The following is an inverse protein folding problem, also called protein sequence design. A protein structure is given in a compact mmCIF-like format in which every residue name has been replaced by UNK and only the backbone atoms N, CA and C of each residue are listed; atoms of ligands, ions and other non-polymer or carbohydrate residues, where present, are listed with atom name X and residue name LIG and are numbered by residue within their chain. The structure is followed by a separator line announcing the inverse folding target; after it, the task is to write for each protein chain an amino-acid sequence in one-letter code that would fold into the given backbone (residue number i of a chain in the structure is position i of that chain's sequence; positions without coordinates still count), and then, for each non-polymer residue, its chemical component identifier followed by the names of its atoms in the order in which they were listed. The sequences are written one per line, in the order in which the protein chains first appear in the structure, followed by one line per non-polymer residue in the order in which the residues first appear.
data_IF_070035375759
#
_entry.id   IF_070035375759
#
_cell.length_a   1.000
_cell.length_b   1.000
_cell.length_c   1.000
_cell.angle_alpha   90.00
_cell.angle_beta   90.00
_cell.angle_gamma   90.00
#
_symmetry.space_group_name_H-M   'P 1'
#
loop_
_entity.id
_entity.type
_entity.pdbx_description
1 polymer ?
#
# COMPACT_ATOMS: atom_id res chain seq x y z
N UNK A 1 29.26 -26.90 27.31
CA UNK A 1 28.03 -26.41 27.44
C UNK A 1 28.17 -25.22 26.00
N UNK A 2 27.85 -25.67 24.48
CA UNK A 2 27.92 -25.39 23.60
C UNK A 2 26.04 -25.00 23.08
N UNK A 3 25.79 -23.89 23.50
CA UNK A 3 24.04 -23.46 22.69
C UNK A 3 24.45 -24.03 21.47
N UNK A 4 23.69 -24.68 21.07
CA UNK A 4 22.99 -25.44 19.87
C UNK A 4 21.87 -23.73 19.70
N UNK A 5 22.74 -23.42 18.47
CA UNK A 5 21.49 -22.76 17.69
C UNK A 5 20.76 -23.41 16.71
N UNK A 6 19.07 -23.27 17.67
CA UNK A 6 18.36 -24.45 16.88
C UNK A 6 17.72 -22.77 16.06
N UNK A 7 17.84 -22.97 14.89
CA UNK A 7 17.06 -22.43 13.94
C UNK A 7 15.67 -22.57 13.86
N UNK A 8 15.19 -21.58 14.57
CA UNK A 8 14.05 -21.48 14.60
C UNK A 8 13.26 -21.74 13.07
N UNK A 9 12.87 -22.68 12.61
CA UNK A 9 11.79 -22.70 11.66
C UNK A 9 10.45 -21.61 12.26
N UNK A 10 10.05 -21.10 11.69
CA UNK A 10 9.25 -20.25 11.51
C UNK A 10 7.93 -21.23 11.55
N UNK A 11 6.76 -20.50 12.65
CA UNK A 11 5.84 -20.99 13.80
C UNK A 11 5.25 -21.35 12.49
N UNK A 12 4.80 -20.77 10.91
CA UNK A 12 3.81 -21.64 10.15
C UNK A 12 4.47 -22.83 9.15
N UNK A 13 5.69 -23.12 9.61
CA UNK A 13 5.99 -24.38 9.13
C UNK A 13 6.23 -25.11 10.01
N UNK A 14 5.98 -25.36 11.45
CA UNK A 14 5.87 -26.29 12.58
C UNK A 14 4.54 -26.56 12.88
N UNK A 15 3.07 -26.65 11.86
CA UNK A 15 1.89 -26.68 12.63
C UNK A 15 1.60 -27.74 13.22
N UNK A 16 0.71 -27.70 14.21
CA UNK A 16 0.33 -28.45 15.38
C UNK A 16 -0.53 -29.61 15.02
N UNK A 17 0.06 -30.98 15.20
CA UNK A 17 -1.20 -31.56 14.02
C UNK A 17 -1.96 -32.51 15.96
N UNK A 18 -2.98 -33.26 15.26
CA UNK A 18 -3.79 -33.24 16.36
C UNK A 18 -2.99 -34.59 17.11
N UNK A 19 -3.43 -35.21 18.37
CA UNK A 19 -2.69 -35.79 19.73
C UNK A 19 -2.71 -36.94 18.97
N UNK A 20 -3.94 -37.54 18.25
CA UNK A 20 -3.74 -39.09 17.77
C UNK A 20 -2.88 -39.27 16.23
N UNK A 21 -3.06 -38.05 15.22
CA UNK A 21 -1.62 -38.14 14.92
C UNK A 21 -0.39 -37.91 15.07
N UNK A 22 0.25 -37.39 16.22
CA UNK A 22 1.45 -36.94 16.95
C UNK A 22 1.57 -38.35 17.17
N UNK A 23 0.62 -38.80 17.33
CA UNK A 23 1.03 -40.99 18.60
C UNK A 23 1.45 -41.62 17.45
N UNK A 24 0.79 -41.50 16.17
CA UNK A 24 0.72 -42.38 15.20
C UNK A 24 2.37 -42.27 14.44
N UNK A 25 2.77 -41.13 14.29
CA UNK A 25 3.58 -40.60 13.52
C UNK A 25 4.87 -40.43 14.34
N UNK A 26 4.80 -40.37 15.69
CA UNK A 26 5.85 -39.82 16.33
C UNK A 26 6.74 -41.25 16.93
N UNK A 27 6.45 -42.79 16.30
CA UNK A 27 6.91 -43.60 16.61
C UNK A 27 7.96 -44.04 15.08
N UNK A 28 7.46 -43.29 14.48
CA UNK A 28 8.42 -43.37 13.43
C UNK A 28 9.37 -42.30 12.47
N UNK A 29 9.68 -41.22 13.71
CA UNK A 29 10.44 -40.20 13.25
C UNK A 29 12.00 -40.70 13.73
N UNK A 30 13.59 -41.11 13.35
CA UNK A 30 14.20 -41.38 14.87
C UNK A 30 14.48 -40.29 15.81
N UNK A 31 14.80 -40.84 16.95
CA UNK A 31 15.09 -39.75 17.99
C UNK A 31 16.11 -38.65 17.69
N UNK A 32 16.95 -39.48 16.52
CA UNK A 32 18.17 -38.51 15.93
C UNK A 32 17.98 -37.89 14.39
N UNK A 33 16.40 -37.63 14.16
CA UNK A 33 16.30 -36.56 13.00
C UNK A 33 15.32 -35.50 13.27
N UNK A 34 15.84 -34.63 12.79
CA UNK A 34 15.54 -33.14 12.90
C UNK A 34 14.10 -32.98 12.07
N UNK A 35 13.50 -32.30 12.45
CA UNK A 35 12.17 -32.10 11.75
C UNK A 35 12.36 -30.83 11.08
N UNK A 36 12.51 -30.38 10.08
CA UNK A 36 12.25 -29.08 9.62
C UNK A 36 10.92 -28.41 8.89
N UNK A 37 10.01 -29.36 8.59
CA UNK A 37 8.68 -28.61 7.80
C UNK A 37 8.12 -29.96 8.39
N UNK A 38 6.67 -29.14 8.88
CA UNK A 38 5.39 -30.03 9.02
C UNK A 38 4.16 -29.05 9.04
N UNK A 39 3.76 -29.18 7.61
CA UNK A 39 2.68 -28.54 7.12
C UNK A 39 1.46 -29.54 6.86
N UNK A 40 -0.23 -29.09 7.15
CA UNK A 40 -1.03 -29.59 6.60
C UNK A 40 -1.63 -29.32 5.09
N UNK A 41 -2.13 -29.92 4.38
CA UNK A 41 -2.67 -29.93 2.92
C UNK A 41 -4.10 -30.18 3.60
N UNK A 42 -4.83 -29.60 2.68
CA UNK A 42 -6.03 -29.69 3.32
C UNK A 42 -6.91 -30.15 1.78
N UNK A 43 -6.68 -30.95 1.11
CA UNK A 43 -7.16 -31.76 -0.01
C UNK A 43 -6.49 -33.01 0.09
N UNK A 44 -7.73 -34.28 -0.35
CA UNK A 44 -7.46 -35.73 -0.80
C UNK A 44 -7.50 -36.46 -1.76
N UNK A 45 -7.25 -36.33 -2.87
CA UNK A 45 -7.40 -37.09 -4.25
C UNK A 45 -9.01 -36.45 -4.84
N UNK A 46 -8.84 -35.41 -4.76
CA UNK A 46 -9.72 -34.16 -5.34
C UNK A 46 -11.01 -33.56 -4.74
N UNK A 47 -10.75 -33.84 -3.09
CA UNK A 47 -11.98 -33.73 -1.92
C UNK A 47 -11.28 -32.67 -0.81
N UNK A 48 -12.04 -32.25 -0.19
CA UNK A 48 -11.79 -31.68 1.54
C UNK A 48 -11.21 -33.07 2.45
N UNK A 49 -9.99 -32.94 2.74
CA UNK A 49 -9.11 -33.70 3.51
C UNK A 49 -8.06 -33.53 3.72
N UNK A 50 -7.60 -34.21 5.08
CA UNK A 50 -5.88 -33.69 5.64
C UNK A 50 -5.20 -34.50 5.26
N UNK A 51 -4.17 -33.90 4.73
CA UNK A 51 -2.23 -34.80 4.45
C UNK A 51 -1.70 -33.84 5.15
N UNK A 52 -0.41 -34.55 5.48
CA UNK A 52 0.61 -33.91 6.00
C UNK A 52 1.71 -34.24 4.96
N UNK A 53 2.01 -33.50 4.84
CA UNK A 53 4.33 -33.25 4.24
C UNK A 53 4.47 -33.07 5.55
N UNK A 54 5.96 -33.76 6.04
CA UNK A 54 7.06 -34.32 6.92
C UNK A 54 8.36 -33.75 6.12
N UNK A 55 8.93 -32.85 6.28
CA UNK A 55 10.41 -32.96 6.34
C UNK A 55 11.59 -32.87 6.98
N UNK A 56 12.57 -34.45 6.91
CA UNK A 56 13.24 -34.56 7.93
C UNK A 56 14.63 -33.62 7.38
N UNK A 57 15.91 -34.06 7.84
CA UNK A 57 17.22 -34.17 7.64
C UNK A 57 17.65 -35.00 6.62
N UNK A 58 16.49 -36.33 6.75
CA UNK A 58 17.29 -37.72 6.21
C UNK A 58 16.26 -37.75 4.98
N UNK A 59 14.65 -37.74 5.09
CA UNK A 59 13.77 -38.22 3.97
C UNK A 59 12.63 -37.20 4.33
N UNK A 60 11.50 -37.39 3.47
CA UNK A 60 10.35 -36.71 3.41
C UNK A 60 9.33 -37.93 3.74
N UNK A 61 8.32 -37.44 4.42
CA UNK A 61 7.26 -38.04 4.89
C UNK A 61 5.88 -37.67 4.42
N UNK A 62 4.83 -38.42 3.41
CA UNK A 62 4.05 -37.87 3.66
C UNK A 62 2.64 -38.67 3.81
N UNK A 63 1.60 -38.38 5.28
CA UNK A 63 0.26 -39.08 6.05
C UNK A 63 -0.47 -38.96 5.20
N UNK A 64 -1.31 -39.71 4.68
CA UNK A 64 -2.87 -39.58 3.95
C UNK A 64 -3.91 -39.81 5.35
N UNK A 65 -4.79 -38.93 5.77
CA UNK A 65 -5.83 -39.21 6.19
C UNK A 65 -7.28 -39.80 5.45
N UNK A 66 -7.28 -40.40 5.44
CA UNK A 66 -9.23 -40.61 4.85
C UNK A 66 -9.94 -41.11 5.76
N UNK A 67 -11.67 -40.43 5.54
CA UNK A 67 -12.52 -40.48 6.59
C UNK A 67 -13.09 -41.96 7.22
N UNK A 68 -12.47 -42.80 6.64
CA UNK A 68 -12.47 -44.16 6.93
C UNK A 68 -11.80 -45.30 8.39
N UNK A 69 -10.13 -44.34 8.13
CA UNK A 69 -9.56 -45.13 8.38
C UNK A 69 -8.32 -44.04 8.89
N UNK A 70 -7.21 -44.15 10.05
CA UNK A 70 -6.97 -43.38 10.54
C UNK A 70 -5.54 -42.80 10.15
N UNK A 71 -5.23 -44.28 9.28
CA UNK A 71 -4.17 -43.91 8.00
C UNK A 71 -4.06 -44.89 6.82
N UNK A 72 -4.44 -44.92 5.22
CA UNK A 72 -4.23 -45.61 4.13
C UNK A 72 -2.91 -45.82 3.95
N UNK A 73 -2.17 -44.86 4.26
CA UNK A 73 -0.83 -44.70 3.48
C UNK A 73 0.04 -43.96 3.89
N UNK A 74 1.07 -44.08 4.54
CA UNK A 74 2.11 -43.56 4.82
C UNK A 74 3.28 -43.38 3.68
N UNK A 75 3.88 -42.56 2.78
CA UNK A 75 4.71 -43.07 2.06
C UNK A 75 6.04 -42.01 2.28
N UNK A 76 6.99 -43.00 2.37
CA UNK A 76 8.74 -42.53 3.09
C UNK A 76 9.29 -42.14 1.64
N UNK A 77 9.83 -41.45 1.45
CA UNK A 77 11.06 -40.72 0.20
C UNK A 77 12.01 -40.57 1.31
N UNK A 78 13.44 -41.15 0.94
CA UNK A 78 14.68 -40.90 1.49
C UNK A 78 14.82 -39.26 0.33
N UNK A 79 15.25 -38.50 0.89
CA UNK A 79 16.17 -37.51 0.08
C UNK A 79 17.37 -37.37 -1.01
N UNK A 80 17.76 -38.80 -0.74
CA UNK A 80 18.92 -38.75 -1.92
C UNK A 80 18.19 -39.67 -3.12
N UNK A 81 16.47 -40.32 -2.63
CA UNK A 81 16.17 -40.60 -3.68
C UNK A 81 15.20 -39.41 -4.64
N UNK A 82 15.00 -37.88 -4.11
CA UNK A 82 14.55 -37.01 -4.70
C UNK A 82 15.01 -36.59 -5.84
N UNK A 83 14.52 -36.19 -6.92
CA UNK A 83 15.77 -35.72 -8.15
C UNK A 83 14.60 -34.64 -8.27
N UNK A 84 13.47 -34.42 -8.28
CA UNK A 84 13.10 -33.00 -8.03
C UNK A 84 11.87 -32.35 -7.79
N UNK A 85 11.34 -31.35 -7.20
CA UNK A 85 10.41 -30.88 -5.96
C UNK A 85 9.74 -29.86 -7.44
N UNK A 86 8.70 -29.87 -7.54
CA UNK A 86 7.67 -28.62 -8.37
C UNK A 86 6.41 -28.41 -7.70
N UNK A 87 6.28 -27.35 -7.86
CA UNK A 87 4.53 -27.17 -7.91
C UNK A 87 4.09 -26.61 -8.98
N UNK A 88 2.66 -26.59 -9.08
CA UNK A 88 1.88 -26.90 -10.13
C UNK A 88 0.69 -26.22 -9.92
N UNK A 89 0.44 -25.48 -10.97
CA UNK A 89 -1.21 -24.75 -10.12
C UNK A 89 -2.29 -25.13 -11.25
N UNK A 90 -3.56 -25.49 -10.30
CA UNK A 90 -4.45 -25.92 -10.93
C UNK A 90 -5.62 -25.04 -10.66
N UNK A 91 -6.98 -25.35 -11.59
CA UNK A 91 -8.14 -24.58 -11.37
C UNK A 91 -8.44 -25.08 -10.07
N UNK A 92 -8.87 -23.41 -9.12
CA UNK A 92 -9.41 -23.80 -7.82
C UNK A 92 -8.10 -24.44 -6.90
N UNK A 93 -7.54 -25.35 -7.44
CA UNK A 93 -6.47 -25.75 -6.20
C UNK A 93 -4.83 -25.49 -6.73
N UNK A 94 -3.94 -26.19 -6.29
CA UNK A 94 -2.42 -26.38 -6.68
C UNK A 94 -1.78 -27.93 -5.79
N UNK A 95 -1.06 -27.84 -6.59
CA UNK A 95 -0.18 -29.36 -6.40
C UNK A 95 1.31 -29.26 -6.05
N UNK A 96 2.33 -30.02 -5.48
CA UNK A 96 3.32 -29.98 -5.07
C UNK A 96 3.86 -31.32 -5.54
N UNK A 97 4.46 -31.71 -6.41
CA UNK A 97 5.09 -32.98 -7.14
C UNK A 97 6.30 -33.17 -6.98
N UNK A 98 6.44 -34.48 -5.97
CA UNK A 98 7.87 -35.05 -5.84
C UNK A 98 8.23 -35.73 -6.87
N UNK A 99 9.03 -35.77 -7.49
CA UNK A 99 10.08 -36.85 -8.69
C UNK A 99 11.28 -37.56 -8.13
N UNK A 100 10.85 -39.03 -7.87
CA UNK A 100 12.01 -39.53 -7.79
C UNK A 100 12.86 -40.01 -8.83
N UNK A 101 14.83 -39.71 -8.71
CA UNK A 101 15.65 -39.91 -9.58
C UNK A 101 15.74 -41.29 -10.49
N UNK A 102 14.83 -42.43 -9.48
CA UNK A 102 14.32 -43.71 -10.44
C UNK A 102 13.41 -43.71 -11.18
N UNK A 103 12.84 -42.36 -11.38
CA UNK A 103 11.46 -42.48 -12.43
C UNK A 103 10.24 -43.07 -12.16
N UNK A 104 10.76 -44.09 -10.93
CA UNK A 104 9.44 -45.30 -10.62
C UNK A 104 8.24 -44.69 -9.95
N UNK A 105 8.41 -43.41 -9.50
CA UNK A 105 6.95 -42.98 -9.10
C UNK A 105 6.92 -41.15 -9.13
N UNK A 106 5.68 -40.48 -9.36
CA UNK A 106 5.82 -38.72 -8.68
C UNK A 106 4.41 -39.18 -7.47
N UNK A 107 5.01 -38.41 -6.42
CA UNK A 107 4.52 -38.51 -5.35
C UNK A 107 3.43 -36.94 -5.49
N UNK A 108 2.35 -36.69 -5.49
CA UNK A 108 1.73 -35.87 -5.77
C UNK A 108 0.97 -35.29 -4.19
N UNK A 109 0.95 -34.18 -3.82
CA UNK A 109 0.26 -33.38 -2.85
C UNK A 109 -0.87 -32.55 -3.36
N UNK A 110 -2.08 -32.53 -3.00
CA UNK A 110 -2.74 -31.37 -3.74
C UNK A 110 -3.59 -30.50 -2.34
N UNK A 111 -3.56 -28.99 -2.86
CA UNK A 111 -3.78 -28.05 -1.51
C UNK A 111 -4.50 -27.00 -2.11
N UNK A 112 -5.24 -26.14 -1.96
CA UNK A 112 -6.45 -24.98 -2.25
C UNK A 112 -5.51 -23.89 -2.45
N UNK A 113 -5.71 -23.30 -3.67
CA UNK A 113 -4.62 -21.78 -3.35
C UNK A 113 -4.64 -21.05 -2.39
N UNK A 114 -5.23 -20.85 -1.77
CA UNK A 114 -5.03 -20.37 -0.74
C UNK A 114 -3.61 -20.60 0.16
N UNK A 115 -3.21 -21.95 0.25
CA UNK A 115 -2.07 -22.27 0.68
C UNK A 115 -0.68 -22.67 -0.55
N UNK A 116 -0.97 -21.97 -1.80
CA UNK A 116 0.24 -22.03 -2.77
C UNK A 116 1.45 -21.38 -2.05
N UNK A 117 1.77 -20.23 -1.58
CA UNK A 117 2.80 -19.24 -0.91
C UNK A 117 3.96 -20.17 0.12
N UNK A 118 2.74 -21.14 0.74
CA UNK A 118 3.40 -21.78 1.85
C UNK A 118 4.06 -23.45 1.76
N UNK A 119 3.30 -23.73 0.16
CA UNK A 119 3.63 -24.87 -0.38
C UNK A 119 4.68 -25.27 -1.56
N UNK A 120 5.16 -23.60 -2.10
CA UNK A 120 6.63 -22.95 -2.85
C UNK A 120 7.60 -22.91 -2.00
N UNK A 121 7.13 -22.52 -1.04
CA UNK A 121 8.39 -22.31 0.15
C UNK A 121 8.81 -23.72 0.62
N UNK A 122 7.65 -24.48 0.88
CA UNK A 122 8.02 -25.98 1.49
C UNK A 122 8.85 -26.69 0.61
N UNK A 123 8.35 -26.72 -1.20
CA UNK A 123 8.77 -27.09 -1.78
C UNK A 123 10.29 -26.90 -2.18
N UNK A 124 10.44 -25.61 -2.41
CA UNK A 124 12.50 -25.20 -1.87
C UNK A 124 13.04 -25.45 -1.13
N UNK A 125 12.60 -25.60 0.30
CA UNK A 125 12.73 -26.11 1.51
C UNK A 125 13.83 -27.43 1.36
N UNK A 126 12.43 -28.16 0.58
CA UNK A 126 12.45 -29.69 0.22
C UNK A 126 13.95 -29.90 -0.75
N UNK A 127 14.34 -29.04 -2.32
CA UNK A 127 15.01 -29.62 -2.64
C UNK A 127 16.26 -28.89 -2.38
N UNK A 128 16.15 -27.76 -1.55
CA UNK A 128 17.68 -27.21 -0.79
C UNK A 128 17.98 -28.48 -0.07
N UNK A 129 17.48 -29.17 1.40
CA UNK A 129 17.16 -30.69 1.46
C UNK A 129 17.96 -31.50 0.71
N UNK A 130 17.54 -31.79 -0.57
CA UNK A 130 18.14 -32.26 -0.85
C UNK A 130 19.62 -32.72 -1.71
N UNK A 131 19.54 -31.52 -1.84
CA UNK A 131 20.74 -31.12 -1.89
C UNK A 131 21.89 -31.26 -0.72
N UNK A 132 21.23 -31.56 0.20
CA UNK A 132 22.41 -31.17 1.38
C UNK A 132 22.90 -29.87 2.12
N UNK A 133 21.72 -28.69 1.23
CA UNK A 133 22.17 -27.32 1.90
C UNK A 133 20.70 -27.15 2.83
N UNK A 134 20.91 -26.10 3.89
CA UNK A 134 19.73 -25.63 4.80
C UNK A 134 18.60 -25.20 3.75
N UNK A 135 17.90 -25.64 4.14
CA UNK A 135 16.74 -25.66 3.86
C UNK A 135 15.84 -24.20 3.55
N UNK A 136 16.50 -22.92 3.97
CA UNK A 136 16.34 -21.60 3.81
C UNK A 136 14.73 -21.41 3.51
N UNK A 137 13.73 -21.49 4.46
CA UNK A 137 12.78 -21.72 4.66
C UNK A 137 12.64 -19.47 5.40
N UNK A 138 11.55 -18.93 5.09
CA UNK A 138 11.61 -17.65 5.51
C UNK A 138 11.03 -17.68 7.05
N UNK A 139 11.34 -16.61 7.66
CA UNK A 139 11.08 -16.31 9.09
C UNK A 139 9.56 -16.12 9.27
N UNK A 140 9.52 -15.35 8.51
CA UNK A 140 7.52 -15.28 8.61
C UNK A 140 7.07 -15.40 6.98
N UNK A 141 5.82 -15.42 7.02
CA UNK A 141 5.17 -15.61 5.88
C UNK A 141 4.68 -14.22 5.38
N UNK A 142 4.91 -14.06 4.13
CA UNK A 142 3.84 -12.87 3.50
C UNK A 142 2.27 -12.91 3.53
N UNK A 143 1.87 -11.31 4.45
CA UNK A 143 0.87 -11.11 5.07
C UNK A 143 -0.25 -10.86 4.17
N UNK A 144 -1.28 -11.81 3.18
CA UNK A 144 -2.59 -11.98 2.80
C UNK A 144 -4.08 -10.64 3.43
N UNK A 145 -3.16 -10.57 4.76
CA UNK A 145 -4.44 -10.01 5.55
C UNK A 145 -4.01 -9.24 5.97
N UNK A 146 -4.84 -7.92 6.33
CA UNK A 146 -4.81 -6.75 7.80
C UNK A 146 -4.88 -7.61 9.32
N UNK A 147 -3.80 -7.72 9.84
CA UNK A 147 -3.79 -7.68 11.59
C UNK A 147 -5.12 -7.27 12.12
N UNK A 148 -5.50 -5.92 12.11
CA UNK A 148 -5.74 -5.00 13.25
C UNK A 148 -7.64 -5.39 12.43
N UNK A 149 -8.16 -5.60 11.20
CA UNK A 149 -9.51 -5.23 10.13
C UNK A 149 -9.80 -6.40 9.63
N UNK A 150 -8.80 -7.50 9.52
CA UNK A 150 -9.02 -8.87 8.45
C UNK A 150 -9.40 -8.98 7.18
N UNK A 151 -9.06 -7.47 6.61
CA UNK A 151 -9.16 -7.37 4.78
C UNK A 151 -8.07 -7.56 4.51
N UNK A 152 -8.60 -8.46 2.87
CA UNK A 152 -7.33 -8.57 2.40
C UNK A 152 -6.47 -7.52 1.99
N UNK A 153 -5.42 -7.56 1.87
CA UNK A 153 -4.23 -6.72 1.45
C UNK A 153 -3.89 -6.48 -0.13
N UNK A 154 -3.60 -5.23 -0.59
CA UNK A 154 -3.46 -5.22 -2.11
C UNK A 154 -2.29 -5.95 -2.62
N UNK A 155 -1.48 -5.54 -1.57
CA UNK A 155 0.18 -6.20 -1.74
C UNK A 155 0.52 -6.80 -1.03
N UNK A 156 1.19 -7.99 -1.47
CA UNK A 156 1.68 -9.05 -0.08
C UNK A 156 2.69 -8.12 1.03
N UNK A 157 2.68 -8.32 2.22
CA UNK A 157 3.20 -7.62 3.50
C UNK A 157 2.96 -5.62 2.94
N UNK A 158 1.70 -5.48 2.32
CA UNK A 158 1.63 -4.63 2.30
C UNK A 158 0.74 -3.52 3.09
N UNK A 159 0.83 -2.10 3.58
CA UNK A 159 0.36 -1.21 4.35
C UNK A 159 -0.88 -1.45 4.30
N UNK A 160 -2.02 -1.52 5.69
CA UNK A 160 -3.89 -1.30 4.77
C UNK A 160 -3.98 -0.22 5.21
N UNK A 161 -5.13 -0.04 3.64
CA UNK A 161 -4.90 1.75 3.20
C UNK A 161 -6.54 2.01 4.38
N UNK A 162 -7.16 1.33 5.51
CA UNK A 162 -8.12 1.54 6.23
C UNK A 162 -7.77 1.23 7.39
N UNK A 163 -6.35 1.42 7.90
CA UNK A 163 -6.20 1.16 9.27
C UNK A 163 -4.96 1.88 9.44
N UNK A 164 -4.35 2.57 8.30
CA UNK A 164 -3.62 3.79 8.25
C UNK A 164 -4.17 5.17 9.09
N UNK A 165 -3.15 5.61 10.20
CA UNK A 165 -3.52 6.59 10.86
C UNK A 165 -3.16 7.97 9.68
N UNK A 166 -4.47 8.76 8.63
CA UNK A 166 -4.22 9.61 7.78
C UNK A 166 -3.44 10.47 8.20
N UNK A 167 -3.50 11.06 9.26
CA UNK A 167 -2.74 12.41 9.85
C UNK A 167 -1.07 12.10 9.83
N UNK A 168 -0.95 10.80 10.48
CA UNK A 168 0.78 10.38 10.24
C UNK A 168 1.27 10.69 8.75
N UNK A 169 0.41 9.86 7.51
CA UNK A 169 0.54 10.17 6.06
C UNK A 169 0.89 11.61 5.98
N UNK A 170 0.05 12.62 6.24
CA UNK A 170 0.07 14.00 5.69
C UNK A 170 1.35 14.48 6.21
N UNK A 171 1.79 14.05 7.88
CA UNK A 171 2.59 14.48 8.26
C UNK A 171 3.76 14.40 7.20
N UNK A 172 4.10 13.02 6.79
CA UNK A 172 4.92 12.28 6.26
C UNK A 172 5.50 13.07 5.09
N UNK A 173 3.82 13.93 4.14
CA UNK A 173 3.95 14.25 2.98
C UNK A 173 4.35 15.47 3.38
N UNK A 174 3.74 16.39 4.29
CA UNK A 174 4.89 17.33 4.72
C UNK A 174 6.07 17.69 5.13
N UNK A 175 7.07 16.79 5.70
CA UNK A 175 8.24 16.56 5.97
C UNK A 175 8.73 17.26 4.57
N UNK A 176 8.43 16.63 3.19
CA UNK A 176 9.13 16.54 1.87
C UNK A 176 9.10 17.86 1.69
N UNK A 177 8.02 19.23 2.38
CA UNK A 177 8.06 20.60 1.88
C UNK A 177 8.88 21.22 2.65
N UNK A 178 9.37 20.39 3.81
CA UNK A 178 10.12 21.42 5.07
C UNK A 178 11.18 22.19 4.04
N UNK A 179 12.01 21.36 3.10
CA UNK A 179 13.14 22.12 2.81
C UNK A 179 13.00 23.53 1.89
N UNK A 180 11.56 23.92 1.94
CA UNK A 180 10.98 25.12 1.14
C UNK A 180 9.56 25.62 1.54
N UNK A 181 9.91 25.26 3.10
CA UNK A 181 8.96 25.80 3.91
C UNK A 181 8.77 27.58 4.04
N UNK A 182 9.61 28.32 3.21
CA UNK A 182 9.37 29.67 3.53
C UNK A 182 8.51 30.16 2.47
N UNK A 183 9.03 29.56 0.81
CA UNK A 183 8.12 29.55 -0.06
C UNK A 183 6.71 29.05 -0.19
N UNK A 184 6.44 27.63 0.80
CA UNK A 184 5.36 27.31 1.07
C UNK A 184 4.34 28.98 1.72
N UNK A 185 4.97 29.03 2.91
CA UNK A 185 4.37 30.03 3.64
C UNK A 185 4.01 31.55 2.67
N UNK A 186 4.89 31.85 2.10
CA UNK A 186 5.12 32.81 0.93
C UNK A 186 3.58 32.55 0.18
N UNK A 187 3.82 31.49 -0.94
CA UNK A 187 2.62 31.45 -1.67
C UNK A 187 0.94 31.05 -0.95
N UNK A 188 1.09 30.36 0.15
CA UNK A 188 -0.12 30.51 1.39
C UNK A 188 -0.34 31.86 1.54
N UNK A 189 0.18 33.30 2.03
CA UNK A 189 0.07 34.13 2.28
C UNK A 189 0.12 34.72 0.91
N UNK A 190 0.19 34.88 -0.39
CA UNK A 190 -0.34 35.31 -1.14
C UNK A 190 -1.45 34.94 -2.03
N UNK A 191 -2.00 33.49 -1.99
CA UNK A 191 -3.39 32.98 -2.02
C UNK A 191 -4.16 33.71 -1.23
N UNK A 192 -3.78 34.01 0.31
CA UNK A 192 -4.75 34.00 1.08
C UNK A 192 -5.30 35.83 1.07
N UNK A 193 -4.20 36.72 0.34
CA UNK A 193 -4.17 37.75 0.33
C UNK A 193 -4.73 38.22 -1.46
N UNK A 194 -4.62 37.02 -2.12
CA UNK A 194 -5.83 37.41 -3.69
C UNK A 194 -7.33 36.69 -3.37
N UNK A 195 -7.44 35.85 -2.41
CA UNK A 195 -9.24 35.42 -1.55
C UNK A 195 -9.57 36.58 -1.47
N UNK A 196 -9.05 37.17 -0.62
CA UNK A 196 -9.15 38.70 -0.29
C UNK A 196 -9.80 39.58 -1.07
N UNK A 197 -8.80 40.01 -1.65
CA UNK A 197 -9.25 40.80 -2.86
C UNK A 197 -10.39 40.33 -3.97
N UNK A 198 -10.71 39.29 -4.14
CA UNK A 198 -11.34 38.40 -4.75
C UNK A 198 -13.13 38.55 -4.07
N UNK A 199 -13.11 39.22 -3.41
CA UNK A 199 -14.37 39.88 -2.25
C UNK A 199 -14.63 41.07 -2.52
N UNK A 200 -13.33 41.97 -3.01
CA UNK A 200 -13.30 43.39 -3.36
C UNK A 200 -14.75 43.97 -4.81
N UNK A 201 -14.77 43.00 -5.81
CA UNK A 201 -15.43 42.96 -6.72
C UNK A 201 -17.29 43.01 -6.57
N UNK A 202 -17.77 42.35 -5.83
CA UNK A 202 -19.11 42.54 -5.10
C UNK A 202 -19.24 43.44 -4.04
N UNK A 203 -18.29 43.58 -3.35
CA UNK A 203 -18.49 45.19 -2.74
C UNK A 203 -18.19 46.55 -3.43
N UNK A 204 -17.43 46.53 -4.26
CA UNK A 204 -17.54 47.78 -5.65
C UNK A 204 -18.71 47.78 -6.19
N UNK A 205 -19.07 46.76 -6.73
CA UNK A 205 -20.62 47.03 -7.57
C UNK A 205 -21.40 47.15 -7.03
N UNK A 206 -21.37 46.79 -5.63
CA UNK A 206 -22.67 47.60 -4.55
C UNK A 206 -22.58 48.91 -4.90
N UNK A 207 -21.08 49.81 -4.29
CA UNK A 207 -21.20 51.41 -4.35
C UNK A 207 -21.91 51.50 -5.55
N UNK A 208 -21.20 50.86 -6.86
CA UNK A 208 -21.85 51.80 -7.97
C UNK A 208 -23.80 51.53 -8.18
N UNK A 209 -24.03 50.77 -7.38
CA UNK A 209 -25.33 50.52 -7.44
C UNK A 209 -26.41 51.45 -6.54
N UNK A 210 -25.44 51.63 -5.28
CA UNK A 210 -26.08 52.47 -4.25
C UNK A 210 -26.13 53.87 -4.50
N UNK A 211 -24.90 54.29 -4.23
CA UNK A 211 -24.45 55.59 -4.97
C UNK A 211 -23.58 56.24 -6.44
N UNK A 212 -24.35 55.54 -7.24
CA UNK A 212 -23.93 56.35 -8.54
C UNK A 212 -25.52 55.73 -9.26
N UNK A 213 -26.45 55.12 -9.01
CA UNK A 213 -27.35 54.59 -10.14
C UNK A 213 -28.59 54.61 -8.58
N UNK A 214 -28.75 54.78 -7.95
CA UNK A 214 -29.87 54.89 -6.85
C UNK A 214 -29.97 56.37 -6.10
N UNK A 215 -28.68 56.48 -5.49
CA UNK A 215 -29.10 58.42 -5.35
C UNK A 215 -27.76 59.03 -6.06
N UNK A 216 -28.16 59.47 -7.08
CA UNK A 216 -26.53 59.47 -8.03
C UNK A 216 -26.58 61.57 -7.17
N UNK A 217 -25.41 61.47 -7.41
CA UNK A 217 -24.53 62.78 -6.80
C UNK A 217 -24.11 63.71 -7.76
N UNK A 218 -24.13 65.15 -7.83
CA UNK A 218 -23.88 66.13 -8.76
C UNK A 218 -23.05 65.35 -9.78
N UNK A 219 -21.70 65.18 -9.19
CA UNK A 219 -20.25 64.52 -9.59
C UNK A 219 -20.58 63.20 -9.87
N UNK A 220 -21.74 62.37 -10.16
CA UNK A 220 -21.94 61.07 -10.55
C UNK A 220 -20.97 60.56 -11.34
N UNK A 221 -20.64 61.15 -12.60
CA UNK A 221 -19.71 60.31 -13.38
C UNK A 221 -18.72 60.26 -12.96
N UNK A 222 -17.85 61.29 -12.25
CA UNK A 222 -16.39 61.30 -11.45
C UNK A 222 -16.52 60.24 -10.57
N UNK A 223 -17.38 59.65 -9.51
CA UNK A 223 -17.73 58.43 -8.66
C UNK A 223 -17.71 57.56 -9.18
N UNK A 224 -18.31 57.41 -10.12
CA UNK A 224 -18.46 56.47 -11.63
C UNK A 224 -16.94 55.68 -11.85
N UNK A 225 -16.25 56.92 -12.65
CA UNK A 225 -14.52 56.58 -13.16
C UNK A 225 -14.04 56.02 -11.65
N UNK A 226 -14.12 56.71 -10.63
CA UNK A 226 -12.89 56.16 -9.25
C UNK A 226 -13.60 54.53 -9.20
N UNK A 227 -14.96 54.52 -9.11
CA UNK A 227 -15.38 53.00 -8.33
C UNK A 227 -14.53 52.05 -9.54
N UNK A 228 -15.30 52.23 -10.96
CA UNK A 228 -14.79 51.54 -11.85
C UNK A 228 -12.90 51.46 -12.42
N UNK A 229 -12.65 52.43 -12.35
CA UNK A 229 -11.04 52.40 -12.00
C UNK A 229 -10.24 51.67 -10.55
N UNK A 230 -10.83 51.80 -9.75
CA UNK A 230 -10.85 50.98 -8.85
C UNK A 230 -11.38 49.42 -8.85
N UNK A 231 -12.12 48.77 -9.64
CA UNK A 231 -12.13 47.62 -9.89
C UNK A 231 -11.36 47.30 -11.41
N UNK A 232 -11.19 47.97 -12.00
CA UNK A 232 -9.76 47.59 -12.93
C UNK A 232 -8.43 47.37 -12.26
N UNK A 233 -8.44 48.26 -11.14
CA UNK A 233 -6.95 48.61 -10.58
C UNK A 233 -7.26 47.15 -9.56
N UNK A 234 -7.80 46.79 -9.19
CA UNK A 234 -8.33 45.36 -8.29
C UNK A 234 -8.27 44.00 -9.55
N UNK A 235 -8.48 44.45 -10.42
CA UNK A 235 -8.65 42.65 -11.25
C UNK A 235 -7.23 42.92 -12.07
N UNK A 236 -6.34 44.14 -12.25
CA UNK A 236 -5.10 44.20 -12.54
C UNK A 236 -4.09 43.46 -11.67
N UNK A 237 -4.16 44.13 -10.31
CA UNK A 237 -3.33 43.35 -9.21
C UNK A 237 -3.78 42.21 -8.81
N UNK A 238 -4.89 41.73 -8.72
CA UNK A 238 -5.28 39.72 -8.44
C UNK A 238 -4.26 39.41 -9.91
N UNK A 239 -4.77 39.66 -10.78
CA UNK A 239 -3.83 38.85 -12.18
C UNK A 239 -2.24 39.43 -11.75
N UNK A 240 -1.85 39.88 -11.60
CA UNK A 240 -0.17 40.36 -11.01
C UNK A 240 0.16 38.73 -10.08
N UNK A 241 -0.82 39.22 -9.04
CA UNK A 241 -1.02 38.17 -7.93
C UNK A 241 -0.80 36.52 -8.21
N UNK A 242 -1.64 36.32 -9.21
CA UNK A 242 -2.00 34.87 -9.72
C UNK A 242 -0.81 34.15 -10.66
N UNK A 243 -0.14 35.50 -11.19
CA UNK A 243 1.26 35.12 -11.75
C UNK A 243 2.20 34.35 -11.09
N UNK A 244 2.83 35.67 -9.79
CA UNK A 244 3.47 35.11 -8.41
C UNK A 244 3.32 34.27 -8.18
N UNK A 245 1.80 33.72 -7.64
CA UNK A 245 1.62 32.65 -7.10
C UNK A 245 1.80 31.56 -8.22
N UNK A 246 1.06 31.67 -9.32
CA UNK A 246 1.62 30.28 -10.30
C UNK A 246 3.09 30.02 -10.49
N UNK A 247 3.74 31.24 -10.28
CA UNK A 247 5.26 30.49 -10.23
C UNK A 247 6.11 29.88 -8.90
N UNK A 248 5.60 30.24 -8.08
CA UNK A 248 5.86 29.97 -6.42
C UNK A 248 5.29 28.67 -6.57
N UNK A 249 3.68 28.26 -6.57
CA UNK A 249 3.36 27.21 -6.99
C UNK A 249 4.10 26.09 -7.50
N UNK A 250 4.28 25.88 -8.56
CA UNK A 250 5.50 25.42 -9.82
C UNK A 250 6.65 25.19 -9.60
N UNK A 251 7.09 26.10 -9.06
CA UNK A 251 8.64 25.53 -7.99
C UNK A 251 8.60 24.65 -6.99
N UNK A 252 7.24 25.21 -6.31
CA UNK A 252 7.14 24.67 -4.74
C UNK A 252 7.22 22.79 -5.13
N UNK A 253 5.91 22.46 -5.70
CA UNK A 253 5.36 21.37 -6.17
C UNK A 253 6.62 20.71 -7.17
N UNK A 254 7.38 21.45 -8.32
CA UNK A 254 8.05 20.69 -9.00
C UNK A 254 9.13 20.12 -7.53
N UNK A 255 9.88 21.10 -6.99
CA UNK A 255 11.00 20.43 -6.44
C UNK A 255 10.45 19.44 -5.02
N UNK A 256 9.26 19.31 -4.57
CA UNK A 256 8.83 18.41 -3.89
C UNK A 256 8.86 17.04 -4.45
N UNK A 257 8.09 17.26 -5.59
CA UNK A 257 7.79 15.76 -6.55
C UNK A 257 9.31 15.45 -7.13
N UNK A 258 10.66 16.15 -7.30
CA UNK A 258 11.38 15.42 -7.93
C UNK A 258 12.56 15.38 -6.51
N UNK A 259 12.17 15.65 -5.07
CA UNK A 259 13.06 15.40 -3.95
C UNK A 259 12.20 13.68 -3.84
N UNK A 260 10.67 13.83 -4.33
CA UNK A 260 9.91 12.18 -3.72
C UNK A 260 10.55 10.95 -4.74
N UNK A 261 10.90 11.41 -6.34
CA UNK A 261 11.05 10.83 -6.88
C UNK A 261 12.53 10.44 -6.96
N UNK A 262 13.29 11.26 -6.08
CA UNK A 262 14.67 11.36 -5.87
C UNK A 262 15.16 10.20 -4.68
N UNK A 263 13.94 10.17 -3.44
CA UNK A 263 14.24 9.57 -2.37
C UNK A 263 13.59 8.30 -2.82
N UNK A 264 12.57 7.61 -3.56
CA UNK A 264 11.95 6.62 -3.94
C UNK A 264 12.89 5.63 -4.81
N UNK A 265 14.00 6.22 -6.11
CA UNK A 265 14.57 6.02 -6.74
C UNK A 265 15.82 5.31 -5.67
N UNK A 266 16.14 6.12 -4.76
CA UNK A 266 17.25 5.87 -3.94
C UNK A 266 17.18 4.43 -3.02
N UNK A 267 15.53 4.37 -2.60
CA UNK A 267 14.84 2.91 -1.59
C UNK A 267 15.01 2.32 -2.78
N UNK A 268 14.64 2.35 -4.01
CA UNK A 268 14.59 0.96 -4.91
C UNK A 268 16.07 0.43 -5.11
N UNK A 269 16.60 0.94 -5.18
CA UNK A 269 18.39 0.62 -5.61
C UNK A 269 19.13 -0.50 -4.44
N UNK A 270 18.80 0.03 -3.37
CA UNK A 270 18.55 -1.15 -2.12
C UNK A 270 17.77 -2.42 -1.52
N UNK A 271 16.74 -2.50 -2.82
CA UNK A 271 16.26 -3.44 -2.34
C UNK A 271 16.70 -4.74 -3.16
N UNK A 272 16.53 -5.97 -2.46
CA UNK A 272 17.24 -7.08 -2.40
C UNK A 272 16.29 -7.25 -3.89
N UNK A 273 17.26 -8.52 -4.25
CA UNK A 273 16.96 -8.81 -5.66
C UNK A 273 15.95 -10.15 -5.97
N UNK A 274 15.55 -10.42 -4.59
CA UNK A 274 14.35 -11.02 -4.49
C UNK A 274 12.95 -10.46 -4.71
N UNK A 275 13.15 -9.22 -4.23
CA UNK A 275 12.26 -8.56 -4.24
C UNK A 275 11.39 -8.47 -5.61
N UNK A 276 12.37 -8.10 -6.83
CA UNK A 276 11.72 -7.80 -8.06
C UNK A 276 11.72 -9.03 -8.83
N UNK A 277 12.10 -10.57 -8.14
CA UNK A 277 11.77 -11.39 -8.85
C UNK A 277 10.48 -11.68 -9.12
N UNK A 278 9.71 -11.53 -7.25
CA UNK A 278 7.97 -11.38 -7.56
C UNK A 278 7.28 -10.09 -7.98
N UNK A 279 8.02 -9.30 -8.41
CA UNK A 279 7.00 -7.99 -9.09
C UNK A 279 7.65 -7.65 -10.48
N UNK A 280 6.76 -7.31 -11.55
CA UNK A 280 7.15 -6.43 -12.76
C UNK A 280 7.98 -5.50 -12.22
N UNK A 281 9.26 -5.16 -12.76
CA UNK A 281 9.91 -3.89 -12.02
C UNK A 281 8.89 -2.64 -13.25
N UNK A 282 8.91 -2.70 -14.26
CA UNK A 282 7.88 -1.69 -14.89
C UNK A 282 6.49 -1.09 -14.49
N UNK A 283 5.76 -2.64 -14.00
CA UNK A 283 4.51 -1.95 -13.36
C UNK A 283 5.23 -1.00 -11.80
N UNK A 284 6.41 -1.47 -11.48
CA UNK A 284 6.28 -0.53 -10.09
C UNK A 284 6.92 0.50 -10.54
N UNK A 285 7.31 0.52 -11.78
CA UNK A 285 8.47 1.97 -11.45
C UNK A 285 6.92 2.82 -12.21
N UNK A 286 6.28 2.82 -13.11
CA UNK A 286 5.13 3.19 -13.43
C UNK A 286 4.18 4.15 -12.65
N UNK A 287 3.92 2.99 -11.35
CA UNK A 287 3.11 3.37 -10.55
C UNK A 287 3.37 4.00 -9.57
N UNK A 288 4.77 4.58 -9.00
CA UNK A 288 5.66 5.38 -8.25
C UNK A 288 5.49 6.81 -9.11
N UNK A 289 5.73 6.54 -10.74
CA UNK A 289 5.93 7.76 -11.24
C UNK A 289 4.29 8.44 -11.59
N UNK A 290 3.48 7.77 -11.32
CA UNK A 290 2.16 7.95 -11.91
C UNK A 290 2.00 8.89 -10.27
N UNK A 291 1.98 7.90 -8.81
CA UNK A 291 1.73 8.88 -7.91
C UNK A 291 2.49 9.76 -7.39
N UNK A 292 3.64 9.66 -7.46
CA UNK A 292 4.67 10.98 -7.59
C UNK A 292 3.78 12.41 -8.40
N UNK A 293 3.77 12.11 -9.41
CA UNK A 293 3.04 12.98 -10.40
C UNK A 293 1.59 13.61 -9.75
N UNK A 294 0.39 12.58 -9.48
CA UNK A 294 -0.51 13.18 -8.70
C UNK A 294 -0.11 13.81 -7.50
N UNK A 295 0.59 13.62 -6.97
CA UNK A 295 1.28 14.77 -6.13
C UNK A 295 1.28 16.11 -5.82
N UNK A 296 2.00 15.67 -7.51
CA UNK A 296 2.89 16.97 -7.63
C UNK A 296 1.39 17.99 -8.47
N UNK A 297 0.49 16.99 -9.02
CA UNK A 297 -0.50 17.65 -9.10
C UNK A 297 -1.62 18.17 -8.19
N UNK A 298 -1.83 17.54 -7.30
CA UNK A 298 -2.54 17.90 -5.84
C UNK A 298 -1.83 19.06 -5.65
N UNK A 299 -0.26 19.31 -5.50
CA UNK A 299 0.32 20.32 -4.81
C UNK A 299 0.09 21.45 -5.79
N UNK A 300 0.00 21.42 -6.97
CA UNK A 300 -0.18 22.75 -7.91
C UNK A 300 -1.02 23.23 -7.83
N UNK A 301 -2.45 22.52 -8.21
CA UNK A 301 -4.13 22.51 -8.28
C UNK A 301 -4.89 22.56 -7.30
N UNK A 302 -5.10 20.82 -6.68
CA UNK A 302 -5.39 20.46 -5.64
C UNK A 302 -5.47 21.53 -4.12
N UNK A 303 -4.41 21.53 -3.37
CA UNK A 303 -4.23 22.27 -2.32
C UNK A 303 -4.75 23.92 -2.47
N UNK A 304 -4.30 24.28 -3.26
CA UNK A 304 -4.65 25.78 -3.67
C UNK A 304 -6.38 26.19 -3.69
N UNK A 305 -6.78 25.39 -4.46
CA UNK A 305 -8.34 25.58 -5.12
C UNK A 305 -9.05 25.06 -3.78
N UNK A 306 -8.54 23.72 -2.53
CA UNK A 306 -9.56 23.64 -1.39
C UNK A 306 -8.91 24.66 -0.58
N UNK A 307 -8.54 25.46 -0.22
CA UNK A 307 -8.00 26.54 0.66
C UNK A 307 -8.63 27.76 -0.10
N UNK A 308 -8.62 28.23 -1.39
CA UNK A 308 -8.89 29.24 -1.76
C UNK A 308 -10.58 29.51 -1.73
N UNK A 309 -11.17 28.43 -2.15
CA UNK A 309 -12.62 28.20 -1.91
C UNK A 309 -12.94 28.26 -0.67
N UNK A 310 -12.34 27.16 0.16
CA UNK A 310 -12.59 27.70 1.81
C UNK A 310 -12.59 28.73 2.23
N UNK A 311 -12.21 29.64 1.57
CA UNK A 311 -11.78 30.83 2.67
C UNK A 311 -12.66 31.80 1.59
N UNK A 312 -13.34 31.52 0.64
CA UNK A 312 -14.03 32.57 -0.54
C UNK A 312 -15.47 32.51 0.27
N UNK A 313 -15.29 30.97 0.67
CA UNK A 313 -17.13 30.58 1.45
C UNK A 313 -17.06 30.93 2.30
N UNK A 314 -15.99 31.34 3.44
CA UNK A 314 -15.71 32.07 4.65
C UNK A 314 -16.27 33.24 4.76
N UNK A 315 -15.31 34.20 3.37
CA UNK A 315 -15.40 35.52 3.58
C UNK A 315 -16.83 35.83 2.91
N UNK A 316 -17.49 35.14 1.75
CA UNK A 316 -18.81 35.11 1.59
C UNK A 316 -19.46 35.37 2.51
N UNK A 317 -19.82 34.39 2.84
CA UNK A 317 -20.72 34.03 4.08
C UNK A 317 -20.35 34.85 5.26
N UNK A 318 -19.64 35.73 5.66
CA UNK A 318 -19.37 36.84 6.54
C UNK A 318 -19.76 38.11 5.66
N UNK A 319 -19.38 38.13 4.90
CA UNK A 319 -19.75 39.21 4.40
C UNK A 319 -21.40 39.69 4.05
N UNK A 320 -21.76 38.49 3.82
CA UNK A 320 -23.35 38.40 3.80
C UNK A 320 -24.04 38.47 4.86
N UNK A 321 -23.83 37.54 6.50
CA UNK A 321 -24.21 37.74 7.61
C UNK A 321 -24.07 39.07 8.10
N UNK A 322 -22.84 40.14 7.18
CA UNK A 322 -22.73 41.39 7.85
C UNK A 322 -23.63 42.11 7.35
N UNK A 323 -24.07 41.97 6.21
CA UNK A 323 -25.24 42.95 5.35
C UNK A 323 -26.89 42.75 5.89
N UNK A 324 -27.08 41.40 5.72
CA UNK A 324 -28.33 41.29 6.44
C UNK A 324 -28.62 39.37 6.71
N UNK A 325 -28.82 39.22 8.01
CA UNK A 325 -28.12 37.97 8.82
C UNK A 325 -29.73 37.12 8.54
N UNK A 326 -31.11 37.82 8.62
CA UNK A 326 -31.66 37.18 8.08
C UNK A 326 -32.18 36.62 6.84
N UNK A 327 -32.08 37.01 5.75
CA UNK A 327 -31.69 36.68 4.40
C UNK A 327 -30.92 35.92 4.30
N UNK A 328 -29.49 35.81 4.92
CA UNK A 328 -28.63 34.46 5.06
C UNK A 328 -28.81 33.22 5.37
N UNK A 329 -29.85 33.43 6.75
CA UNK A 329 -30.71 32.11 7.40
C UNK A 329 -31.48 31.86 6.65
N UNK A 330 -32.07 32.12 5.55
CA UNK A 330 -33.03 31.67 5.00
C UNK A 330 -32.69 30.95 3.81
N UNK A 331 -31.56 31.35 3.25
CA UNK A 331 -30.46 30.82 2.17
C UNK A 331 -29.97 29.52 2.44
#
# INVERSE_FOLDING_TARGET
MAETETIQAAPDFIEAMSPSLTAALGTRIGEDERLHIRVAADMVDGAYGERWLLATDKRVLIASSTRSYVYSSVVEIPLDEIGDVRTSDLVGAAQLELERKDRSGQEVIQYSRSLTAKFSEAADAIRNLAKGEAPGLPTQMERTRCEKCNRLLRDRDGICPFCIRKWDTIKRIAMFLEPQKVKVAVFMAVSLVMAALGLAPPYLVQHIIDDVLTDPPDDALALLGLYVGALVATTLTHWVLDMVDGVLRAEVAGRTAQNIRSHLYGALQFLPLRFFDKRQVGSLISRFMQDADRLEMFLLFGLPFILSNFLMLIGVLCLLLYYSWELTLYV
#
